data_IF_922231657758
#
_entry.id   IF_922231657758
#
_cell.length_a   1.000
_cell.length_b   1.000
_cell.length_c   1.000
_cell.angle_alpha   90.00
_cell.angle_beta   90.00
_cell.angle_gamma   90.00
#
_symmetry.space_group_name_H-M   'P 1'
#
loop_
_entity.id
_entity.type
_entity.pdbx_description
1 polymer ?
#
# COMPACT_ATOMS: atom_id res chain seq x y z
N UNK A 1 65.63 -7.23 17.15
CA UNK A 1 65.04 -8.25 16.08
C UNK A 1 63.97 -8.32 15.97
N UNK A 2 63.03 -8.12 15.13
CA UNK A 2 61.67 -8.05 14.74
C UNK A 2 61.82 -9.30 13.33
N UNK A 3 60.87 -10.71 13.53
CA UNK A 3 61.08 -10.91 12.09
C UNK A 3 59.61 -11.23 11.26
N UNK A 4 59.71 -10.39 10.36
CA UNK A 4 58.47 -10.50 9.84
C UNK A 4 58.10 -11.70 8.50
N UNK A 5 57.32 -12.43 9.64
CA UNK A 5 56.44 -13.25 9.04
C UNK A 5 55.65 -13.13 7.76
N UNK A 6 56.40 -13.45 6.30
CA UNK A 6 55.51 -13.65 4.95
C UNK A 6 54.54 -14.74 4.66
N UNK A 7 53.33 -14.30 5.16
CA UNK A 7 52.36 -15.40 4.64
C UNK A 7 52.06 -15.12 3.22
N UNK A 8 52.54 -16.75 2.35
CA UNK A 8 52.71 -16.57 1.12
C UNK A 8 51.11 -17.38 1.16
N UNK A 9 49.92 -16.54 1.38
CA UNK A 9 48.91 -17.22 0.88
C UNK A 9 48.47 -17.39 -0.89
N UNK A 10 48.43 -18.80 -1.04
CA UNK A 10 48.31 -18.80 -2.42
C UNK A 10 47.10 -18.01 -3.09
N UNK A 11 47.16 -17.25 -4.23
CA UNK A 11 45.94 -16.65 -4.73
C UNK A 11 44.34 -17.02 -4.86
N UNK A 12 45.26 -18.52 -5.02
CA UNK A 12 43.78 -19.39 -5.58
C UNK A 12 42.94 -19.63 -4.40
N UNK A 13 43.42 -19.92 -2.81
CA UNK A 13 43.04 -20.01 -1.52
C UNK A 13 41.77 -18.18 -1.53
N UNK A 14 42.25 -17.42 -1.55
CA UNK A 14 41.81 -16.72 -1.67
C UNK A 14 40.57 -16.06 -2.63
N UNK A 15 40.81 -16.73 -3.67
CA UNK A 15 39.91 -16.70 -4.63
C UNK A 15 38.57 -17.53 -4.55
N UNK A 16 38.89 -19.15 -4.16
CA UNK A 16 38.45 -19.67 -3.69
C UNK A 16 37.32 -19.06 -2.36
N UNK A 17 37.51 -18.91 -1.60
CA UNK A 17 37.05 -18.21 -0.42
C UNK A 17 36.12 -16.76 -0.88
N UNK A 18 36.50 -15.71 -1.51
CA UNK A 18 35.39 -14.83 -2.19
C UNK A 18 34.43 -15.59 -3.41
N UNK A 19 34.80 -16.52 -3.82
CA UNK A 19 33.48 -17.08 -5.04
C UNK A 19 32.66 -18.13 -3.89
N UNK A 20 32.90 -18.63 -2.66
CA UNK A 20 32.43 -19.19 -1.68
C UNK A 20 31.41 -18.55 -1.10
N UNK A 21 31.88 -17.02 -0.55
CA UNK A 21 31.12 -15.70 0.08
C UNK A 21 30.20 -15.56 -0.90
N UNK A 22 30.48 -15.44 -2.01
CA UNK A 22 29.30 -14.94 -3.29
C UNK A 22 28.14 -16.24 -3.24
N UNK A 23 28.50 -17.06 -3.65
CA UNK A 23 27.35 -18.40 -3.73
C UNK A 23 26.83 -18.13 -2.15
N UNK A 24 26.97 -18.34 -1.05
CA UNK A 24 26.34 -17.99 0.22
C UNK A 24 25.94 -16.70 0.12
N UNK A 25 25.95 -15.54 -0.52
CA UNK A 25 25.30 -14.68 -0.61
C UNK A 25 23.86 -14.88 -1.30
N UNK A 26 24.16 -15.10 -2.64
CA UNK A 26 22.89 -15.51 -3.75
C UNK A 26 22.50 -16.31 -2.39
N UNK A 27 22.48 -17.53 -2.12
CA UNK A 27 21.69 -18.33 -1.79
C UNK A 27 21.21 -17.72 -0.47
N UNK A 28 21.40 -16.74 0.57
CA UNK A 28 20.63 -16.34 1.72
C UNK A 28 20.06 -15.42 0.78
N UNK A 29 19.99 -14.44 -0.18
CA UNK A 29 18.71 -13.63 -0.83
C UNK A 29 18.22 -14.47 -1.57
N UNK A 30 18.29 -16.12 -1.88
CA UNK A 30 17.20 -16.34 -2.81
C UNK A 30 16.14 -17.34 -1.38
N UNK A 31 16.91 -17.53 -0.45
CA UNK A 31 15.80 -18.42 0.37
C UNK A 31 15.12 -17.40 1.50
N UNK A 32 14.85 -15.44 1.14
CA UNK A 32 14.00 -14.94 2.09
C UNK A 32 15.05 -14.61 3.54
N UNK A 33 16.11 -14.72 3.69
CA UNK A 33 16.60 -14.71 4.79
C UNK A 33 17.04 -13.42 5.46
N UNK A 34 17.57 -12.65 4.35
CA UNK A 34 17.84 -11.38 4.08
C UNK A 34 16.77 -10.28 4.83
N UNK A 35 14.96 -10.87 3.96
CA UNK A 35 13.89 -10.41 4.59
C UNK A 35 13.29 -10.54 5.90
N UNK A 36 13.76 -11.44 6.49
CA UNK A 36 14.00 -11.87 7.91
C UNK A 36 15.12 -11.25 9.15
N UNK A 37 16.00 -11.02 8.41
CA UNK A 37 16.98 -10.23 9.42
C UNK A 37 17.15 -8.50 8.94
N UNK A 38 17.12 -8.36 7.88
CA UNK A 38 16.70 -6.67 7.56
C UNK A 38 15.03 -6.67 8.02
N UNK A 39 14.64 -7.14 9.05
CA UNK A 39 13.26 -6.55 9.39
C UNK A 39 13.01 -4.88 9.42
N UNK A 40 13.42 -4.16 8.66
CA UNK A 40 13.11 -2.58 8.05
C UNK A 40 11.61 -2.45 9.01
N UNK A 41 11.12 -2.70 9.61
CA UNK A 41 9.40 -1.92 9.91
C UNK A 41 9.00 -2.29 8.61
N UNK A 42 8.65 -3.32 8.54
CA UNK A 42 7.40 -3.22 7.44
C UNK A 42 5.93 -2.63 7.56
N UNK A 43 5.75 -2.08 7.88
CA UNK A 43 3.95 -1.31 8.53
C UNK A 43 3.31 -2.74 8.51
N UNK A 44 3.09 -3.38 9.66
CA UNK A 44 2.30 -4.37 9.91
C UNK A 44 0.91 -4.27 9.80
N UNK A 45 0.11 -4.26 8.58
CA UNK A 45 -0.97 -4.40 8.30
C UNK A 45 -1.56 -5.59 9.14
N UNK A 46 -3.19 -5.27 9.44
CA UNK A 46 -3.66 -6.38 10.03
C UNK A 46 -4.58 -7.18 9.03
N UNK A 47 -4.12 -8.27 8.65
CA UNK A 47 -4.60 -9.41 7.57
C UNK A 47 -5.90 -9.07 7.73
N UNK A 48 -7.13 -8.81 8.59
CA UNK A 48 -8.30 -8.01 8.33
C UNK A 48 -8.56 -6.50 7.58
N UNK A 49 -7.74 -5.52 7.39
CA UNK A 49 -7.53 -4.43 6.70
C UNK A 49 -6.71 -4.83 5.09
N UNK A 50 -6.33 -6.02 5.08
CA UNK A 50 -5.74 -6.60 3.54
C UNK A 50 -6.91 -6.71 2.93
N UNK A 51 -8.25 -7.62 3.27
CA UNK A 51 -9.21 -8.13 2.87
C UNK A 51 -10.23 -6.75 2.43
N UNK A 52 -10.39 -6.04 3.57
CA UNK A 52 -11.06 -5.08 3.20
C UNK A 52 -10.87 -4.17 1.91
N UNK A 53 -9.51 -3.39 2.28
CA UNK A 53 -8.82 -2.67 0.99
C UNK A 53 -8.21 -3.28 -0.14
N UNK A 54 -9.08 -3.11 -1.19
CA UNK A 54 -8.20 -3.57 -2.55
C UNK A 54 -7.89 -2.38 -3.10
N UNK A 55 -6.62 -2.66 -3.51
CA UNK A 55 -5.70 -1.17 -4.06
C UNK A 55 -5.36 -1.51 -5.74
N UNK A 56 -5.69 -0.76 -6.44
CA UNK A 56 -5.62 -1.16 -7.87
C UNK A 56 -4.36 0.15 -8.41
N UNK A 57 -4.34 0.27 -9.57
CA UNK A 57 -4.31 1.20 -10.70
C UNK A 57 -2.72 0.93 -10.97
N UNK A 58 -2.48 2.04 -11.70
CA UNK A 58 -0.57 2.45 -11.90
C UNK A 58 0.48 2.65 -11.16
N UNK A 59 0.30 2.95 -9.82
CA UNK A 59 0.67 3.32 -8.67
C UNK A 59 0.42 2.27 -7.34
N UNK A 60 1.89 1.43 -7.29
CA UNK A 60 2.01 0.75 -6.07
C UNK A 60 1.97 1.41 -4.83
N UNK A 61 1.61 0.27 -3.80
CA UNK A 61 1.13 1.57 -2.33
C UNK A 61 2.59 1.22 -2.32
N UNK A 62 3.78 0.61 -2.18
CA UNK A 62 5.13 0.86 -1.99
C UNK A 62 5.51 2.49 -2.47
N UNK A 63 5.18 2.46 -3.52
CA UNK A 63 6.10 3.68 -4.32
C UNK A 63 5.56 4.88 -3.38
N UNK A 64 4.45 5.02 -2.76
CA UNK A 64 3.77 6.38 -2.27
C UNK A 64 3.94 6.44 -1.11
N UNK A 65 5.28 5.69 -0.60
CA UNK A 65 6.11 6.52 0.68
C UNK A 65 5.67 7.12 2.12
N UNK A 66 4.29 6.19 2.20
CA UNK A 66 3.21 6.19 3.53
C UNK A 66 4.00 6.57 5.01
N UNK A 67 3.34 6.78 5.05
CA UNK A 67 4.72 6.69 6.55
C UNK A 67 3.54 5.98 7.34
N UNK A 68 4.15 5.28 8.95
CA UNK A 68 2.91 4.56 9.72
C UNK A 68 1.84 5.29 10.46
N UNK A 69 2.14 6.67 10.70
CA UNK A 69 0.69 7.40 10.91
C UNK A 69 -0.19 7.88 9.56
N UNK A 70 -0.03 7.63 8.34
CA UNK A 70 -0.44 7.89 7.72
C UNK A 70 -1.25 6.36 7.16
N UNK A 71 -0.85 5.39 7.68
CA UNK A 71 -1.15 4.08 7.08
C UNK A 71 -2.14 3.92 8.43
N UNK A 72 -1.69 4.45 10.06
CA UNK A 72 -2.92 4.37 10.81
C UNK A 72 -3.82 5.04 10.93
N UNK A 73 -3.72 5.87 10.43
CA UNK A 73 -4.95 6.98 9.63
C UNK A 73 -6.28 6.74 8.76
N UNK A 74 -5.41 5.99 7.98
CA UNK A 74 -6.34 5.05 7.16
C UNK A 74 -6.96 3.46 7.49
N UNK A 75 -5.84 2.82 8.46
CA UNK A 75 -6.57 1.93 9.18
C UNK A 75 -8.04 2.23 10.25
N UNK A 76 -8.00 3.03 10.52
CA UNK A 76 -8.67 3.71 11.67
C UNK A 76 -9.68 3.96 10.98
N UNK A 77 -9.99 4.68 9.89
CA UNK A 77 -10.96 5.15 9.03
C UNK A 77 -11.52 3.60 8.45
N UNK A 78 -10.89 3.00 8.05
CA UNK A 78 -11.67 2.02 7.37
C UNK A 78 -12.33 1.40 8.28
N UNK A 79 -11.72 0.71 9.65
CA UNK A 79 -12.02 0.26 10.57
C UNK A 79 -13.25 1.08 10.87
N UNK A 80 -13.91 2.55 10.68
CA UNK A 80 -14.98 3.21 11.34
C UNK A 80 -16.09 2.84 10.23
N UNK A 81 -15.39 1.95 9.33
CA UNK A 81 -16.89 2.57 8.13
C UNK A 81 -17.09 0.71 7.74
N UNK A 82 -16.33 0.04 8.36
CA UNK A 82 -16.35 -1.88 8.28
C UNK A 82 -17.96 -2.35 8.39
N UNK A 83 -18.67 -1.96 9.44
CA UNK A 83 -19.66 -2.05 9.54
C UNK A 83 -21.00 -1.79 8.23
N UNK A 84 -20.69 -0.81 7.42
CA UNK A 84 -21.32 -0.49 6.29
C UNK A 84 -20.55 -1.02 4.64
N UNK A 85 -19.35 -1.05 4.87
CA UNK A 85 -19.08 -1.23 3.86
C UNK A 85 -18.03 -2.30 3.76
N UNK A 86 -18.34 -3.85 3.33
CA UNK A 86 -17.38 -4.95 3.09
C UNK A 86 -16.06 -4.65 2.25
N UNK A 87 -16.27 -4.18 1.51
CA UNK A 87 -15.04 -3.77 0.84
C UNK A 87 -14.66 -2.62 0.00
N UNK A 88 -14.00 -2.01 -0.05
CA UNK A 88 -13.21 -0.78 -0.54
C UNK A 88 -12.20 -0.74 -1.35
N UNK A 89 -12.84 -0.49 -2.56
CA UNK A 89 -11.83 -0.90 -4.09
C UNK A 89 -11.15 0.42 -4.26
N UNK A 90 -9.98 1.03 -4.19
CA UNK A 90 -8.82 2.21 -4.45
C UNK A 90 -8.10 2.15 -5.79
N UNK A 91 -8.49 3.05 -6.71
CA UNK A 91 -7.85 3.08 -8.10
C UNK A 91 -6.99 4.35 -7.99
N UNK A 92 -5.64 3.89 -8.27
CA UNK A 92 -4.62 5.01 -8.42
C UNK A 92 -3.85 5.13 -8.99
N UNK A 93 -4.20 6.06 -10.05
CA UNK A 93 -3.16 6.35 -11.32
C UNK A 93 -2.42 7.68 -11.41
N UNK A 94 -1.20 7.75 -11.96
CA UNK A 94 -0.74 8.99 -12.47
C UNK A 94 -0.93 9.51 -13.57
N UNK A 95 -1.55 10.85 -13.63
CA UNK A 95 -1.73 11.77 -14.55
C UNK A 95 -1.02 11.44 -16.00
N UNK A 96 0.29 11.28 -15.71
CA UNK A 96 1.48 10.73 -16.46
C UNK A 96 1.83 9.39 -16.49
N UNK A 97 1.09 8.94 -17.64
CA UNK A 97 1.60 7.15 -17.67
C UNK A 97 2.71 6.98 -18.28
N UNK A 98 4.15 7.94 -18.23
CA UNK A 98 5.07 7.62 -18.98
C UNK A 98 6.57 8.49 -17.91
N UNK A 99 5.97 9.10 -16.47
CA UNK A 99 6.76 9.79 -16.32
C UNK A 99 7.92 8.87 -15.05
N UNK A 100 8.90 8.90 -14.27
CA UNK A 100 9.43 8.15 -13.53
C UNK A 100 8.86 7.99 -12.49
N UNK A 101 8.70 6.54 -11.77
CA UNK A 101 7.43 6.15 -10.72
C UNK A 101 7.76 6.26 -9.34
N UNK A 102 8.83 7.16 -9.56
CA UNK A 102 8.84 7.77 -7.61
C UNK A 102 7.95 8.96 -7.05
N UNK A 103 6.76 8.48 -6.60
CA UNK A 103 5.31 9.65 -6.48
C UNK A 103 6.47 10.12 -5.05
N UNK A 104 6.51 11.92 -5.70
CA UNK A 104 6.86 13.01 -5.48
C UNK A 104 6.03 13.39 -4.15
N UNK A 105 5.98 13.77 -3.16
CA UNK A 105 5.33 14.96 -2.45
C UNK A 105 3.90 15.22 -3.20
N UNK A 106 4.55 16.05 -3.89
CA UNK A 106 3.89 17.04 -4.87
C UNK A 106 3.31 16.48 -6.26
N UNK A 107 3.80 14.78 -6.55
CA UNK A 107 2.87 14.24 -7.52
C UNK A 107 1.79 14.41 -7.38
N UNK A 108 0.54 14.54 -8.52
CA UNK A 108 -0.67 14.46 -8.71
C UNK A 108 -1.04 13.19 -9.37
N UNK A 109 -2.14 12.70 -8.38
CA UNK A 109 -2.72 11.45 -8.74
C UNK A 109 -4.10 11.26 -8.99
N UNK A 110 -4.38 10.15 -10.02
CA UNK A 110 -5.80 10.21 -9.85
C UNK A 110 -6.63 9.12 -9.14
N UNK A 111 -7.54 9.59 -7.99
CA UNK A 111 -7.88 8.95 -7.48
C UNK A 111 -9.19 8.43 -7.54
N UNK A 112 -9.83 7.23 -7.40
CA UNK A 112 -11.01 6.62 -7.70
C UNK A 112 -11.24 5.63 -6.57
N UNK A 113 -12.16 5.66 -6.11
CA UNK A 113 -12.61 4.48 -4.44
C UNK A 113 -14.59 4.68 -4.89
N UNK A 114 -14.32 2.89 -4.81
CA UNK A 114 -15.65 2.27 -4.57
C UNK A 114 -16.26 2.16 -3.07
N UNK A 115 -16.86 2.60 -2.55
CA UNK A 115 -17.35 1.24 -1.56
C UNK A 115 -18.58 0.48 -1.79
N UNK A 116 -18.33 -0.89 -1.48
CA UNK A 116 -19.18 -2.33 -1.49
C UNK A 116 -19.61 -2.53 -0.63
N UNK A 117 -21.08 -2.56 -0.30
CA UNK A 117 -21.91 -3.16 0.43
C UNK A 117 -22.15 -4.78 0.55
N UNK A 118 -22.32 -5.44 1.44
CA UNK A 118 -22.92 -6.62 1.04
C UNK A 118 -23.87 -7.14 0.40
N UNK A 119 -24.86 -5.80 0.11
CA UNK A 119 -26.11 -6.20 -0.48
C UNK A 119 -26.35 -5.81 -2.03
N UNK A 120 -24.94 -5.90 -2.77
CA UNK A 120 -24.72 -5.30 -4.17
C UNK A 120 -25.06 -3.61 -3.60
N UNK A 121 -24.74 -2.92 -3.20
CA UNK A 121 -24.90 -1.63 -3.49
C UNK A 121 -23.39 -1.13 -3.21
N UNK A 122 -23.21 -0.09 -4.81
CA UNK A 122 -22.09 0.35 -4.26
C UNK A 122 -22.01 1.96 -4.11
N UNK A 123 -21.34 2.58 -2.97
CA UNK A 123 -20.74 4.07 -3.31
C UNK A 123 -19.52 4.30 -4.00
N UNK A 124 -19.61 5.23 -5.47
CA UNK A 124 -18.57 5.52 -5.60
C UNK A 124 -18.12 6.76 -5.65
N UNK A 125 -17.32 7.38 -5.58
CA UNK A 125 -16.33 8.53 -5.73
C UNK A 125 -16.60 9.42 -6.84
N UNK A 126 -16.63 10.46 -7.36
CA UNK A 126 -16.29 10.87 -8.36
C UNK A 126 -14.58 10.78 -8.37
N UNK A 127 -13.93 10.69 -9.95
CA UNK A 127 -12.71 10.25 -9.72
C UNK A 127 -11.91 12.11 -9.46
N UNK A 128 -10.82 11.99 -8.44
CA UNK A 128 -10.40 13.15 -8.42
C UNK A 128 -9.04 13.38 -8.39
N UNK A 129 -8.30 14.28 -8.76
CA UNK A 129 -6.73 14.41 -8.94
C UNK A 129 -6.42 15.06 -7.49
N UNK A 130 -5.84 14.67 -7.14
CA UNK A 130 -4.97 14.68 -5.45
C UNK A 130 -3.79 14.77 -5.55
N UNK A 131 -3.06 15.79 -4.90
CA UNK A 131 -1.91 15.49 -4.89
C UNK A 131 -1.09 14.76 -3.58
N UNK A 132 0.21 14.19 -3.82
CA UNK A 132 0.30 12.78 -3.14
C UNK A 132 0.45 13.22 -1.47
N UNK A 133 0.75 14.28 -0.85
CA UNK A 133 0.71 14.73 0.24
C UNK A 133 -0.56 15.17 0.70
N UNK A 134 -1.94 14.75 -0.25
CA UNK A 134 -2.90 15.24 0.47
C UNK A 134 -4.00 14.17 0.31
N UNK A 135 -3.24 13.31 -0.09
CA UNK A 135 -3.90 11.74 -0.95
C UNK A 135 -5.06 10.97 0.37
N UNK A 136 -3.84 10.94 1.87
CA UNK A 136 -4.52 9.87 2.79
C UNK A 136 -5.36 11.15 3.56
N UNK A 137 -5.54 12.44 3.55
CA UNK A 137 -6.55 13.35 4.09
C UNK A 137 -7.61 13.13 3.16
N UNK A 138 -7.45 13.26 2.02
CA UNK A 138 -8.76 12.84 1.00
C UNK A 138 -9.38 11.41 0.88
N UNK A 139 -8.57 10.27 1.38
CA UNK A 139 -9.31 9.17 1.15
C UNK A 139 -9.78 8.84 2.88
N UNK A 140 -9.78 9.47 3.74
CA UNK A 140 -9.98 9.24 5.47
C UNK A 140 -11.42 10.00 4.92
N UNK A 141 -11.67 11.06 4.30
CA UNK A 141 -12.59 12.28 4.26
C UNK A 141 -13.60 11.37 3.20
N UNK A 142 -13.62 11.30 2.00
CA UNK A 142 -14.19 9.98 1.25
C UNK A 142 -14.36 8.95 1.97
N UNK A 143 -14.10 8.13 3.34
CA UNK A 143 -14.33 6.91 3.91
C UNK A 143 -15.65 7.72 4.67
N UNK A 144 -15.34 9.22 5.42
CA UNK A 144 -16.80 9.17 5.87
C UNK A 144 -17.42 10.31 5.27
N UNK A 145 -17.55 10.78 3.98
CA UNK A 145 -18.65 11.10 3.36
C UNK A 145 -19.62 10.18 2.68
N UNK A 146 -18.67 9.05 2.56
CA UNK A 146 -19.46 7.67 1.76
C UNK A 146 -20.42 7.09 2.73
N UNK A 147 -19.84 7.26 4.25
CA UNK A 147 -20.84 6.49 5.34
C UNK A 147 -21.90 7.25 5.55
N UNK A 148 -21.60 8.44 5.15
CA UNK A 148 -23.11 9.66 5.15
C UNK A 148 -23.96 9.40 5.24
N UNK A 149 -23.43 8.98 3.41
CA UNK A 149 -24.59 9.45 2.41
C UNK A 149 -24.74 7.98 2.19
N UNK A 150 -23.97 6.70 2.45
CA UNK A 150 -24.95 5.70 2.69
C UNK A 150 -26.01 5.49 4.15
N UNK A 151 -25.64 6.06 5.43
CA UNK A 151 -26.41 6.19 5.91
C UNK A 151 -27.75 6.97 6.52
N UNK A 152 -27.99 8.14 4.88
CA UNK A 152 -28.97 9.02 4.39
C UNK A 152 -29.76 7.91 4.07
N UNK A 153 -29.26 7.23 3.10
CA UNK A 153 -29.92 6.63 1.95
C UNK A 153 -30.81 5.23 2.58
N UNK A 154 -30.14 4.95 3.76
CA UNK A 154 -30.63 3.96 4.61
C UNK A 154 -32.21 4.28 5.36
N UNK A 155 -32.00 5.63 5.68
CA UNK A 155 -33.32 6.17 6.17
C UNK A 155 -34.38 6.85 5.55
N UNK A 156 -34.61 6.76 4.09
CA UNK A 156 -35.16 6.89 3.06
C UNK A 156 -36.56 5.74 3.03
N UNK A 157 -37.87 6.57 3.26
CA UNK A 157 -38.71 5.50 3.07
C UNK A 157 -38.64 4.95 1.85
N UNK A 158 -38.75 3.37 1.11
CA UNK A 158 -39.16 3.32 0.09
C UNK A 158 -37.78 3.06 -0.98
N UNK A 159 -36.47 3.03 -0.23
CA UNK A 159 -35.08 3.17 -0.67
C UNK A 159 -34.58 1.97 -0.53
N UNK A 160 -34.70 0.88 0.05
CA UNK A 160 -34.03 0.33 1.02
C UNK A 160 -34.49 -1.17 -0.77
N UNK A 161 -33.23 -1.43 -1.13
CA UNK A 161 -32.62 -2.82 -1.68
C UNK A 161 -33.15 -2.48 -3.71
N UNK A 162 -33.56 -0.72 -4.30
CA UNK A 162 -33.43 -0.16 -4.89
C UNK A 162 -32.50 0.09 -6.00
N UNK A 163 -31.31 0.44 -4.89
CA UNK A 163 -30.23 1.06 -5.78
C UNK A 163 -29.03 0.45 -5.73
N UNK A 164 -28.57 0.32 -7.03
CA UNK A 164 -26.66 -0.62 -7.46
C UNK A 164 -25.65 0.41 -7.14
N UNK A 165 -26.21 1.46 -7.00
CA UNK A 165 -25.03 2.85 -7.22
C UNK A 165 -25.35 3.69 -6.66
N UNK A 166 -24.35 4.45 -5.98
CA UNK A 166 -24.14 6.10 -5.13
C UNK A 166 -23.41 6.72 -5.99
N UNK A 167 -23.55 8.02 -6.24
CA UNK A 167 -22.39 8.92 -6.30
C UNK A 167 -22.03 10.12 -5.23
N UNK A 168 -21.07 10.11 -5.81
CA UNK A 168 -20.72 11.45 -4.47
C UNK A 168 -18.88 12.14 -4.65
#
# INVERSE_FOLDING_TARGET
MAMKRSSNMKPSILLISVLLLAVGAIAAFQTGLVDRAFATKAPSYSRELLDMVKMSGSVKVSDLGLSSKDIHKLNVAAMKVRRAFSRIDISLNMEDKFAPVKVKRDTHLELDMVFKTDEDCEVKCWTRTVPRKRLVAHMVRAMDEAMSEYEYYQKMPGVKGQFKRLYM
#
